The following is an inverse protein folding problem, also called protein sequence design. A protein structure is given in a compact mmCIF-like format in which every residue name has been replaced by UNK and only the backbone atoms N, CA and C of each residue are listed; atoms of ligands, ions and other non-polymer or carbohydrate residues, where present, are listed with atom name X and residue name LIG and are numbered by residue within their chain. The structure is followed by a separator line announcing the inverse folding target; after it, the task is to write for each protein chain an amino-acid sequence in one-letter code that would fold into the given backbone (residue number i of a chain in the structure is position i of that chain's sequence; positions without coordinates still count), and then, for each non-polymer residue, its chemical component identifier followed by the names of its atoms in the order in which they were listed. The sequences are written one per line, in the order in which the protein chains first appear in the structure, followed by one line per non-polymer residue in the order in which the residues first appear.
data_IF_157526853638
#
_entry.id   IF_157526853638
#
_cell.length_a   1.000
_cell.length_b   1.000
_cell.length_c   1.000
_cell.angle_alpha   90.00
_cell.angle_beta   90.00
_cell.angle_gamma   90.00
#
_symmetry.space_group_name_H-M   'P 1'
#
loop_
_entity.id
_entity.type
_entity.pdbx_description
1 polymer ?
#
# COMPACT_ATOMS: atom_id res chain seq x y z
N UNK A 1 -89.73 -14.30 16.01
CA UNK A 1 -88.80 -14.14 17.67
C UNK A 1 -87.83 -15.12 17.78
N UNK A 2 -87.23 -15.65 16.80
CA UNK A 2 -85.54 -14.76 16.63
C UNK A 2 -84.88 -14.69 18.05
N UNK A 3 -84.61 -15.90 18.42
CA UNK A 3 -83.47 -15.78 19.62
C UNK A 3 -82.12 -15.95 18.71
N UNK A 4 -81.16 -14.73 19.08
CA UNK A 4 -79.70 -14.56 18.62
C UNK A 4 -78.77 -15.57 19.57
N UNK A 5 -77.81 -16.15 18.95
CA UNK A 5 -76.63 -16.50 19.14
C UNK A 5 -75.42 -15.85 19.61
N UNK A 6 -74.72 -15.27 20.99
CA UNK A 6 -73.69 -14.49 20.72
C UNK A 6 -72.87 -15.07 20.10
N UNK A 7 -72.55 -14.08 19.18
CA UNK A 7 -70.64 -14.62 18.23
C UNK A 7 -69.94 -14.07 19.10
N UNK A 8 -68.86 -14.90 19.89
CA UNK A 8 -67.68 -14.63 19.91
C UNK A 8 -66.45 -14.45 18.93
N UNK A 9 -66.98 -13.06 18.73
CA UNK A 9 -65.56 -12.02 18.09
C UNK A 9 -64.19 -12.40 18.52
N UNK A 10 -63.37 -13.60 18.15
CA UNK A 10 -62.28 -13.72 18.42
C UNK A 10 -61.56 -12.74 17.48
N UNK A 11 -60.88 -11.48 18.17
CA UNK A 11 -59.96 -10.42 17.26
C UNK A 11 -58.91 -11.05 17.36
N UNK A 12 -58.71 -11.29 15.81
CA UNK A 12 -57.49 -11.61 15.09
C UNK A 12 -56.39 -10.13 15.54
N UNK A 13 -55.29 -10.18 16.67
CA UNK A 13 -54.35 -9.52 16.89
C UNK A 13 -53.51 -9.51 15.95
N UNK A 14 -53.70 -8.60 14.53
CA UNK A 14 -52.66 -8.64 13.84
C UNK A 14 -51.61 -8.02 14.60
N UNK A 15 -50.50 -8.58 13.99
CA UNK A 15 -48.85 -8.36 14.63
C UNK A 15 -48.77 -6.89 14.72
N UNK A 16 -48.92 -6.14 15.57
CA UNK A 16 -48.83 -4.97 16.30
C UNK A 16 -47.47 -4.15 15.81
N UNK A 17 -47.32 -2.93 15.00
CA UNK A 17 -45.79 -2.81 14.94
C UNK A 17 -45.03 -2.64 16.03
N UNK A 18 -45.46 -2.07 17.50
CA UNK A 18 -45.20 -2.39 18.45
C UNK A 18 -44.62 -3.65 19.19
N UNK A 19 -45.64 -4.50 19.06
CA UNK A 19 -45.04 -5.69 19.10
C UNK A 19 -43.65 -6.46 17.97
N UNK A 20 -43.60 -5.78 16.88
CA UNK A 20 -42.37 -6.49 15.84
C UNK A 20 -41.29 -5.70 16.86
N UNK A 21 -41.19 -4.75 16.81
CA UNK A 21 -40.19 -3.62 17.82
C UNK A 21 -40.03 -4.09 18.90
N UNK A 22 -41.24 -4.75 19.72
CA UNK A 22 -40.40 -5.45 21.22
C UNK A 22 -39.81 -6.85 20.94
N UNK A 23 -40.20 -7.38 19.76
CA UNK A 23 -39.54 -8.51 19.55
C UNK A 23 -37.77 -8.28 18.96
N UNK A 24 -38.22 -7.73 18.12
CA UNK A 24 -36.73 -6.91 18.07
C UNK A 24 -35.69 -6.75 18.92
N UNK A 25 -36.24 -5.92 20.04
CA UNK A 25 -35.90 -5.70 20.94
C UNK A 25 -35.09 -6.54 21.95
N UNK A 26 -36.30 -7.25 22.31
CA UNK A 26 -35.78 -8.56 22.91
C UNK A 26 -34.72 -9.14 22.44
N UNK A 27 -35.12 -9.89 20.98
CA UNK A 27 -33.64 -10.54 19.90
C UNK A 27 -32.44 -9.46 19.96
N UNK A 28 -32.47 -8.61 20.30
CA UNK A 28 -31.42 -8.16 20.01
C UNK A 28 -30.38 -7.88 21.30
N UNK A 29 -31.71 -7.52 22.28
CA UNK A 29 -30.92 -8.31 23.91
C UNK A 29 -30.14 -8.94 24.21
N UNK A 30 -30.94 -10.33 24.02
CA UNK A 30 -30.53 -11.75 23.65
C UNK A 30 -28.90 -12.10 23.03
N UNK A 31 -29.08 -11.16 22.25
CA UNK A 31 -27.75 -11.43 21.08
C UNK A 31 -27.12 -11.04 21.74
N UNK A 32 -27.02 -9.54 22.93
CA UNK A 32 -25.95 -8.62 23.03
C UNK A 32 -25.47 -9.47 24.38
N UNK A 33 -26.48 -10.20 25.11
CA UNK A 33 -26.37 -10.75 26.55
C UNK A 33 -25.31 -11.94 26.35
N UNK A 34 -26.07 -12.98 24.97
CA UNK A 34 -25.20 -13.73 24.99
C UNK A 34 -23.52 -13.72 24.07
N UNK A 35 -23.49 -12.03 23.67
CA UNK A 35 -21.98 -12.04 22.71
C UNK A 35 -21.23 -11.61 23.97
N UNK A 36 -21.84 -11.25 25.13
CA UNK A 36 -21.33 -10.56 26.39
C UNK A 36 -20.99 -11.63 27.03
N UNK A 37 -21.66 -12.85 27.19
CA UNK A 37 -21.43 -13.67 28.12
C UNK A 37 -20.06 -14.68 27.67
N UNK A 38 -20.33 -14.59 26.13
CA UNK A 38 -19.27 -15.52 25.61
C UNK A 38 -17.73 -14.71 25.34
N UNK A 39 -17.41 -13.81 26.19
CA UNK A 39 -16.93 -12.66 25.96
C UNK A 39 -16.13 -11.96 24.78
N UNK A 40 -16.97 -11.61 23.61
CA UNK A 40 -17.27 -11.25 22.37
C UNK A 40 -17.16 -9.97 22.05
N UNK A 41 -18.12 -9.67 23.06
CA UNK A 41 -18.33 -8.38 23.00
C UNK A 41 -17.52 -7.27 23.25
N UNK A 42 -16.45 -7.77 23.59
CA UNK A 42 -14.69 -6.75 23.79
C UNK A 42 -14.06 -7.10 22.14
N UNK A 43 -14.01 -8.46 21.86
CA UNK A 43 -13.22 -8.30 20.61
C UNK A 43 -14.16 -7.15 19.50
N UNK A 44 -15.24 -7.31 19.29
CA UNK A 44 -15.50 -7.23 18.08
C UNK A 44 -15.74 -5.37 18.96
N UNK A 45 -15.23 -4.57 19.79
CA UNK A 45 -15.57 -3.87 19.87
C UNK A 45 -14.39 -3.27 19.64
N UNK A 46 -12.96 -3.88 20.02
CA UNK A 46 -11.71 -4.02 19.20
C UNK A 46 -11.80 -3.61 18.08
N UNK A 47 -12.12 -4.58 17.10
CA UNK A 47 -12.65 -4.59 15.70
C UNK A 47 -13.54 -3.23 15.00
N UNK A 48 -13.91 -3.06 15.90
CA UNK A 48 -14.55 -1.70 15.93
C UNK A 48 -14.15 -0.33 15.48
N UNK A 49 -12.64 -0.27 16.51
CA UNK A 49 -12.15 0.56 16.56
C UNK A 49 -10.79 0.24 16.15
N UNK A 50 -10.27 -0.22 15.64
CA UNK A 50 -9.10 -0.77 14.43
C UNK A 50 -9.61 -0.51 13.08
N UNK A 51 -11.21 0.06 12.60
CA UNK A 51 -11.38 0.20 10.90
C UNK A 51 -10.83 1.41 10.88
N UNK A 52 -11.47 2.56 12.00
CA UNK A 52 -11.27 4.21 11.72
C UNK A 52 -9.21 3.72 11.16
N UNK A 53 -8.57 3.61 12.13
CA UNK A 53 -7.27 2.97 11.85
C UNK A 53 -6.93 2.64 10.37
N UNK A 54 -7.38 1.83 10.15
CA UNK A 54 -7.32 0.98 8.91
C UNK A 54 -7.31 2.61 7.87
N UNK A 55 -9.01 3.31 7.99
CA UNK A 55 -9.36 4.20 7.31
C UNK A 55 -8.25 5.38 7.13
N UNK A 56 -7.72 5.79 8.05
CA UNK A 56 -6.82 6.41 8.38
C UNK A 56 -5.23 6.75 8.22
N UNK A 57 -4.87 5.15 7.81
CA UNK A 57 -3.60 4.85 6.85
C UNK A 57 -3.83 4.94 5.50
N UNK A 58 -4.94 4.15 4.55
CA UNK A 58 -5.07 4.67 3.46
C UNK A 58 -5.53 5.46 2.86
N UNK A 59 -6.05 6.39 3.64
CA UNK A 59 -6.38 8.57 3.21
C UNK A 59 -4.67 8.80 3.37
N UNK A 60 -4.07 7.97 4.32
CA UNK A 60 -2.24 8.81 4.88
C UNK A 60 -1.21 8.27 3.21
N UNK A 61 -1.69 7.34 2.95
CA UNK A 61 -1.11 6.24 1.64
C UNK A 61 -1.74 7.25 0.24
N UNK A 62 -3.29 7.29 0.66
CA UNK A 62 -3.56 8.86 -1.15
C UNK A 62 -3.02 9.67 -1.01
N UNK A 63 -2.83 10.48 0.20
CA UNK A 63 -1.92 11.90 0.14
C UNK A 63 -0.08 11.76 0.10
N UNK A 64 0.16 10.62 0.61
CA UNK A 64 1.49 10.53 0.20
C UNK A 64 1.85 10.10 -1.27
N UNK A 65 1.15 9.99 -1.49
CA UNK A 65 1.04 9.57 -3.18
C UNK A 65 0.72 9.98 -4.19
N UNK A 66 -0.21 11.10 -3.58
CA UNK A 66 -0.50 11.96 -4.60
C UNK A 66 0.19 13.32 -4.75
N UNK A 67 0.67 13.90 -3.23
CA UNK A 67 2.19 14.92 -3.26
C UNK A 67 3.71 14.55 -3.76
N UNK A 68 4.05 12.79 -4.01
CA UNK A 68 4.83 12.61 -4.30
C UNK A 68 4.84 12.07 -5.75
N UNK A 69 3.56 12.30 -6.54
CA UNK A 69 3.48 12.48 -7.95
C UNK A 69 3.45 13.66 -8.41
N UNK A 70 2.92 14.63 -7.84
CA UNK A 70 3.00 16.20 -8.12
C UNK A 70 4.16 16.43 -7.97
N UNK A 71 4.88 16.17 -7.15
CA UNK A 71 6.27 16.78 -7.06
C UNK A 71 7.14 15.87 -7.95
N UNK A 72 7.02 14.82 -8.22
CA UNK A 72 7.96 14.45 -9.48
C UNK A 72 7.35 15.02 -11.04
N UNK A 73 6.32 14.70 -11.17
CA UNK A 73 5.30 15.90 -12.11
C UNK A 73 6.27 17.28 -12.39
N UNK A 74 6.12 17.82 -11.61
CA UNK A 74 6.65 19.16 -11.18
C UNK A 74 8.16 19.21 -11.82
N UNK A 75 9.02 18.16 -10.82
CA UNK A 75 10.23 18.46 -11.30
C UNK A 75 10.60 18.06 -12.48
N UNK A 76 9.85 17.06 -13.47
CA UNK A 76 9.88 16.79 -15.02
C UNK A 76 9.80 17.53 -15.79
N UNK A 77 8.69 18.38 -15.72
CA UNK A 77 8.39 19.67 -16.55
C UNK A 77 9.03 20.83 -16.33
N UNK A 78 9.72 20.96 -15.45
CA UNK A 78 10.83 21.99 -15.17
C UNK A 78 12.33 21.70 -15.77
N UNK A 79 12.36 19.89 -15.44
CA UNK A 79 13.59 19.96 -16.40
C UNK A 79 13.59 19.68 -17.61
N UNK A 80 12.27 19.60 -18.95
CA UNK A 80 11.83 19.70 -19.43
C UNK A 80 11.93 20.40 -20.04
N UNK A 81 11.46 21.88 -18.97
CA UNK A 81 11.69 23.32 -20.05
C UNK A 81 13.18 23.60 -19.96
N UNK A 82 14.19 23.16 -19.22
CA UNK A 82 15.62 23.40 -19.14
C UNK A 82 16.19 22.66 -20.12
N UNK A 83 15.47 21.84 -20.56
CA UNK A 83 16.28 20.85 -21.84
C UNK A 83 15.92 21.66 -23.41
N UNK A 84 14.96 21.75 -23.05
CA UNK A 84 14.13 22.89 -23.96
C UNK A 84 14.92 24.41 -24.75
N UNK A 85 15.52 24.44 -23.54
CA UNK A 85 16.21 26.23 -23.62
C UNK A 85 17.38 25.56 -23.94
N UNK A 86 18.38 24.77 -23.08
CA UNK A 86 19.58 24.20 -23.66
C UNK A 86 19.78 23.78 -25.33
N UNK A 87 18.80 22.88 -25.72
CA UNK A 87 18.60 22.76 -27.01
C UNK A 87 18.75 24.17 -28.30
N UNK A 88 17.64 25.22 -27.73
CA UNK A 88 17.65 26.13 -28.48
C UNK A 88 18.51 27.12 -28.48
N UNK A 89 19.50 27.45 -27.07
CA UNK A 89 20.74 27.94 -27.26
C UNK A 89 21.62 26.98 -28.29
N UNK A 90 21.80 26.22 -28.13
CA UNK A 90 22.76 24.68 -28.27
C UNK A 90 22.73 25.06 -30.42
N UNK A 91 21.03 25.34 -30.64
CA UNK A 91 20.77 25.70 -32.07
C UNK A 91 21.59 27.19 -32.43
N UNK A 92 21.38 28.07 -31.48
CA UNK A 92 21.89 29.97 -32.16
C UNK A 92 23.31 29.58 -32.34
N UNK A 93 23.65 28.73 -30.99
CA UNK A 93 25.52 29.11 -30.52
C UNK A 93 26.12 28.11 -32.14
N UNK A 94 25.26 27.17 -32.36
CA UNK A 94 25.95 26.33 -33.93
C UNK A 94 25.70 27.23 -35.27
N UNK A 95 24.52 28.29 -35.30
CA UNK A 95 24.09 29.03 -36.00
C UNK A 95 25.02 30.39 -36.12
N UNK A 96 25.73 30.78 -35.20
CA UNK A 96 26.77 31.54 -34.87
C UNK A 96 28.09 31.32 -35.52
N UNK A 97 28.35 29.86 -34.77
CA UNK A 97 29.50 28.96 -35.21
C UNK A 97 29.90 28.78 -37.04
N UNK A 98 28.56 28.65 -37.31
CA UNK A 98 28.56 28.47 -38.77
C UNK A 98 28.90 29.61 -39.91
N UNK A 99 28.20 31.12 -39.46
CA UNK A 99 28.48 32.26 -39.51
C UNK A 99 29.75 33.24 -39.77
N UNK A 100 30.29 33.71 -38.30
CA UNK A 100 31.68 33.53 -38.33
C UNK A 100 31.51 33.25 -37.00
N UNK A 101 33.05 32.25 -37.10
CA UNK A 101 33.52 31.63 -36.34
C UNK A 101 34.57 31.98 -35.19
N UNK A 102 35.34 33.01 -35.44
CA UNK A 102 36.10 34.14 -34.91
C UNK A 102 35.59 35.19 -34.06
N UNK A 103 34.35 35.74 -35.01
CA UNK A 103 33.47 36.55 -33.91
C UNK A 103 32.36 35.93 -32.42
N UNK A 104 31.95 34.66 -32.96
CA UNK A 104 31.14 33.90 -32.17
C UNK A 104 32.96 33.86 -30.29
N UNK A 105 33.75 33.55 -30.84
CA UNK A 105 34.87 33.47 -29.83
C UNK A 105 35.33 35.02 -29.49
N UNK A 106 35.34 35.39 -30.15
CA UNK A 106 36.16 37.17 -29.74
C UNK A 106 34.77 37.87 -29.23
N UNK A 107 33.43 37.13 -28.99
CA UNK A 107 32.38 38.04 -28.55
C UNK A 107 31.81 37.59 -27.06
N UNK A 108 33.05 36.62 -26.72
CA UNK A 108 32.73 35.82 -25.47
C UNK A 108 31.17 34.81 -25.50
N UNK A 109 30.46 34.72 -26.85
CA UNK A 109 29.35 33.78 -26.79
C UNK A 109 29.36 32.77 -26.23
N UNK A 110 30.57 32.13 -26.99
CA UNK A 110 30.75 30.63 -26.73
C UNK A 110 30.97 30.38 -24.88
N UNK A 111 31.75 31.39 -24.40
CA UNK A 111 31.80 31.24 -23.06
C UNK A 111 30.43 31.07 -22.11
N UNK A 112 29.63 32.40 -22.12
CA UNK A 112 28.12 32.32 -22.28
C UNK A 112 27.86 31.43 -22.03
N UNK A 113 27.55 30.50 -23.06
CA UNK A 113 26.89 29.50 -23.74
C UNK A 113 26.86 28.37 -22.29
N UNK A 114 28.65 27.59 -22.77
CA UNK A 114 29.03 26.74 -22.12
C UNK A 114 28.71 27.19 -19.91
N UNK A 115 28.72 28.11 -19.86
CA UNK A 115 28.57 28.06 -18.50
C UNK A 115 27.15 28.05 -18.42
N UNK A 116 25.85 28.59 -19.10
CA UNK A 116 24.70 28.18 -18.69
C UNK A 116 24.33 26.92 -18.99
N UNK A 117 24.92 26.24 -19.94
CA UNK A 117 24.89 24.97 -20.19
C UNK A 117 25.18 23.99 -19.10
N UNK A 118 26.16 24.27 -18.22
CA UNK A 118 26.79 23.73 -16.83
C UNK A 118 26.25 23.67 -15.97
N UNK A 119 25.44 25.00 -15.61
CA UNK A 119 24.57 25.61 -14.79
C UNK A 119 23.35 24.52 -14.99
N UNK A 120 22.57 24.80 -16.10
CA UNK A 120 21.15 24.18 -16.71
C UNK A 120 21.31 22.41 -16.70
N UNK A 121 22.92 22.02 -16.62
CA UNK A 121 22.84 20.38 -16.79
C UNK A 121 22.80 20.17 -15.39
N UNK A 122 23.71 21.13 -14.30
CA UNK A 122 23.93 20.68 -12.74
C UNK A 122 22.26 20.63 -12.10
N UNK A 123 21.23 22.11 -12.52
CA UNK A 123 20.09 22.18 -12.14
C UNK A 123 19.09 20.37 -12.69
N UNK A 124 19.75 19.77 -13.66
CA UNK A 124 18.83 19.01 -14.10
C UNK A 124 19.33 17.62 -13.52
N UNK A 125 20.43 17.51 -13.34
CA UNK A 125 20.79 16.43 -12.46
C UNK A 125 20.34 16.44 -11.06
N UNK A 126 20.23 17.63 -10.08
CA UNK A 126 19.74 18.01 -9.13
C UNK A 126 18.42 17.65 -9.19
N UNK A 127 17.55 17.88 -10.38
CA UNK A 127 16.06 17.29 -10.42
C UNK A 127 16.05 16.09 -10.76
N UNK A 128 16.60 15.37 -11.23
CA UNK A 128 16.73 13.80 -11.46
C UNK A 128 17.22 13.02 -10.16
N UNK A 129 17.89 13.54 -9.21
CA UNK A 129 18.36 13.19 -7.81
C UNK A 129 16.92 13.65 -6.57
N UNK A 130 16.39 14.70 -6.90
CA UNK A 130 15.31 14.90 -6.22
C UNK A 130 13.94 13.88 -6.20
N UNK A 131 13.73 13.65 -7.91
CA UNK A 131 12.62 12.50 -8.25
C UNK A 131 13.41 11.32 -7.68
N UNK A 132 14.83 10.72 -7.73
CA UNK A 132 14.51 9.45 -6.68
C UNK A 132 14.51 9.82 -5.34
N UNK A 133 15.06 10.45 -4.49
CA UNK A 133 14.57 11.11 -3.51
C UNK A 133 13.22 10.71 -3.02
N UNK A 134 12.33 11.28 -3.75
CA UNK A 134 10.72 11.46 -3.56
C UNK A 134 10.57 10.08 -3.72
N UNK A 135 10.79 8.76 -4.28
CA UNK A 135 10.49 7.45 -4.30
C UNK A 135 10.29 7.34 -3.18
N UNK A 136 10.85 7.71 -2.23
CA UNK A 136 10.90 7.47 -0.46
C UNK A 136 9.97 7.27 0.09
N UNK A 137 8.21 7.65 -0.61
CA UNK A 137 7.04 7.33 -0.29
C UNK A 137 6.66 6.11 -0.59
N UNK A 138 7.41 5.49 -1.85
CA UNK A 138 7.13 4.02 -1.82
C UNK A 138 7.27 2.98 -0.76
N UNK A 139 8.78 3.39 0.16
CA UNK A 139 9.21 2.24 1.23
C UNK A 139 8.15 2.61 2.77
N UNK A 140 7.74 4.19 2.37
CA UNK A 140 6.98 4.43 3.60
C UNK A 140 5.10 4.03 3.48
N UNK A 141 4.76 4.04 2.31
CA UNK A 141 3.34 3.27 1.40
C UNK A 141 3.74 1.49 1.96
N UNK A 142 4.50 0.96 1.43
CA UNK A 142 4.69 -0.42 1.84
C UNK A 142 4.37 -0.37 3.36
N UNK A 143 5.27 0.26 4.39
CA UNK A 143 4.82 -0.21 5.37
C UNK A 143 3.48 -0.16 5.88
N UNK A 144 2.66 0.85 5.89
CA UNK A 144 1.30 1.24 5.88
C UNK A 144 0.97 0.22 5.33
N UNK A 145 1.15 -0.08 4.22
CA UNK A 145 0.22 -1.45 3.71
C UNK A 145 0.17 -2.29 4.38
N UNK A 146 1.81 -2.79 4.55
CA UNK A 146 1.42 -4.15 5.22
C UNK A 146 1.05 -4.24 6.69
N UNK A 147 0.51 -2.46 7.13
CA UNK A 147 0.19 -2.61 8.66
C UNK A 147 -1.40 -2.81 8.62
N UNK A 148 -1.84 -2.56 7.37
CA UNK A 148 -3.40 -2.47 7.07
C UNK A 148 -4.25 -4.00 6.94
N UNK A 149 -2.94 -4.69 5.85
CA UNK A 149 -3.42 -6.14 5.62
C UNK A 149 -3.16 -7.23 6.83
N UNK A 150 -2.03 -6.56 7.93
CA UNK A 150 -2.35 -7.21 9.26
C UNK A 150 -3.61 -6.98 9.53
N UNK A 151 -4.07 -5.82 9.65
CA UNK A 151 -5.01 -5.21 10.65
C UNK A 151 -6.19 -6.23 9.95
N UNK A 152 -6.42 -6.06 8.51
CA UNK A 152 -7.41 -6.65 8.14
C UNK A 152 -7.23 -8.76 8.09
N UNK A 153 -6.00 -8.85 8.67
CA UNK A 153 -6.56 -10.19 8.68
C UNK A 153 -6.47 -10.59 10.06
N UNK A 154 -6.59 -10.03 11.00
CA UNK A 154 -6.63 -10.15 12.48
C UNK A 154 -7.99 -10.03 12.36
N UNK A 155 -8.66 -9.10 11.65
CA UNK A 155 -10.42 -8.98 11.60
C UNK A 155 -11.26 -9.77 10.91
N UNK A 156 -10.40 -10.63 9.89
CA UNK A 156 -10.78 -11.86 9.42
C UNK A 156 -10.80 -12.87 10.53
N UNK A 157 -9.74 -13.15 10.97
CA UNK A 157 -9.53 -14.31 12.24
C UNK A 157 -10.56 -14.32 13.38
N UNK A 158 -11.09 -12.71 13.93
CA UNK A 158 -11.53 -12.87 14.40
C UNK A 158 -13.19 -12.68 14.21
N UNK A 159 -13.53 -12.43 12.76
CA UNK A 159 -15.14 -12.81 12.51
C UNK A 159 -15.32 -14.56 12.25
N UNK A 160 -13.96 -14.77 11.74
CA UNK A 160 -13.86 -16.14 11.22
C UNK A 160 -14.87 -17.30 12.83
N UNK A 161 -13.58 -17.05 13.63
CA UNK A 161 -14.15 -17.55 15.04
C UNK A 161 -15.08 -17.22 15.93
N UNK A 162 -15.56 -16.20 15.84
CA UNK A 162 -16.95 -15.95 15.82
C UNK A 162 -18.00 -16.84 14.94
N UNK A 163 -17.89 -16.90 14.01
CA UNK A 163 -18.42 -17.45 12.76
C UNK A 163 -18.66 -19.12 12.90
N UNK A 164 -17.39 -19.78 13.58
CA UNK A 164 -17.54 -20.73 14.11
C UNK A 164 -18.16 -21.27 15.19
N UNK A 165 -18.10 -20.41 16.29
CA UNK A 165 -18.61 -20.80 17.56
C UNK A 165 -20.05 -20.56 16.99
N UNK A 166 -20.51 -19.71 16.86
CA UNK A 166 -22.24 -19.04 16.75
C UNK A 166 -23.15 -19.65 15.52
N UNK A 167 -21.90 -21.08 14.84
CA UNK A 167 -22.45 -21.78 14.12
C UNK A 167 -23.09 -22.77 14.78
N UNK A 168 -24.58 -22.91 14.61
CA UNK A 168 -25.32 -23.77 14.97
C UNK A 168 -24.68 -25.09 15.20
N UNK A 169 -24.20 -25.94 15.94
CA UNK A 169 -23.97 -26.93 15.61
C UNK A 169 -25.45 -27.76 15.15
N UNK A 170 -25.37 -27.80 13.73
CA UNK A 170 -26.31 -28.52 12.96
C UNK A 170 -26.35 -29.97 13.49
N UNK A 171 -27.53 -29.90 14.01
CA UNK A 171 -27.55 -31.14 14.48
C UNK A 171 -26.87 -32.40 13.71
N UNK A 172 -26.04 -33.30 14.73
CA UNK A 172 -26.06 -34.52 14.33
C UNK A 172 -26.43 -35.85 14.18
N UNK A 173 -27.84 -35.05 13.09
CA UNK A 173 -28.58 -36.03 12.11
C UNK A 173 -27.55 -36.22 10.80
N UNK A 174 -26.86 -37.56 11.08
CA UNK A 174 -26.45 -38.64 9.68
C UNK A 174 -27.16 -37.82 8.61
N UNK A 175 -25.98 -36.77 8.03
CA UNK A 175 -26.56 -37.14 6.64
C UNK A 175 -25.51 -37.73 5.97
N UNK A 176 -25.33 -38.84 5.14
CA UNK A 176 -24.93 -39.79 4.86
C UNK A 176 -24.62 -39.04 3.30
N UNK A 177 -23.67 -38.23 2.93
CA UNK A 177 -23.62 -37.34 2.10
C UNK A 177 -22.84 -37.93 1.20
N UNK A 178 -22.86 -38.33 -0.17
CA UNK A 178 -22.28 -39.31 -0.96
C UNK A 178 -20.60 -38.80 -1.12
N UNK A 179 -20.07 -39.62 -1.06
CA UNK A 179 -18.64 -39.34 -1.06
C UNK A 179 -17.92 -38.53 -2.34
N UNK A 180 -18.79 -38.46 -3.79
CA UNK A 180 -18.30 -38.00 -4.81
C UNK A 180 -18.77 -36.44 -4.41
N UNK A 181 -19.76 -35.70 -3.46
CA UNK A 181 -19.75 -34.29 -3.18
C UNK A 181 -19.53 -33.89 -2.62
N UNK A 182 -18.53 -34.20 -1.45
CA UNK A 182 -17.39 -34.17 -0.47
C UNK A 182 -16.47 -33.49 -1.30
N UNK A 183 -16.35 -34.00 -1.71
CA UNK A 183 -14.69 -33.65 -2.47
C UNK A 183 -14.78 -32.40 -3.57
N UNK A 184 -15.63 -32.71 -4.20
CA UNK A 184 -16.16 -31.09 -4.93
C UNK A 184 -16.56 -29.71 -3.81
N UNK A 185 -17.05 -30.20 -2.90
CA UNK A 185 -17.26 -29.01 -1.68
C UNK A 185 -16.25 -28.78 -0.63
N UNK A 186 -15.40 -29.77 -0.41
CA UNK A 186 -13.88 -29.51 0.28
C UNK A 186 -12.79 -28.57 -0.59
N UNK A 187 -13.10 -28.83 -2.33
CA UNK A 187 -12.07 -28.29 -2.97
C UNK A 187 -12.30 -26.82 -3.23
N UNK A 188 -14.19 -26.31 -2.93
CA UNK A 188 -14.25 -24.85 -3.19
C UNK A 188 -14.53 -24.14 -1.82
N UNK A 189 -14.75 -24.38 -0.99
CA UNK A 189 -14.23 -24.25 0.71
C UNK A 189 -13.00 -24.15 1.30
N UNK A 190 -12.11 -24.91 0.97
CA UNK A 190 -10.86 -24.81 1.35
C UNK A 190 -10.27 -24.25 -0.25
N UNK A 191 -9.76 -22.88 -0.31
CA UNK A 191 -9.41 -22.10 -1.72
C UNK A 191 -8.19 -23.29 -2.22
N UNK A 192 -7.51 -24.68 -1.79
CA UNK A 192 -6.57 -24.98 -2.28
C UNK A 192 -6.50 -25.02 -3.75
N UNK A 193 -5.92 -23.90 -4.47
CA UNK A 193 -5.80 -24.13 -6.02
C UNK A 193 -4.69 -22.46 -6.03
N UNK A 194 -4.84 -21.79 -4.52
CA UNK A 194 -3.43 -20.30 -5.18
C UNK A 194 -2.88 -20.93 -4.33
N UNK A 195 -1.56 -21.51 -4.41
CA UNK A 195 -0.29 -21.74 -3.83
C UNK A 195 0.61 -19.99 -2.98
N UNK A 196 0.54 -20.05 -1.82
CA UNK A 196 0.75 -18.66 -1.02
C UNK A 196 2.30 -18.43 -1.45
N UNK A 197 3.05 -18.85 -2.44
CA UNK A 197 3.81 -18.33 -3.46
C UNK A 197 3.58 -17.60 -4.59
N UNK A 198 2.61 -17.22 -4.63
CA UNK A 198 2.06 -16.54 -5.99
C UNK A 198 1.44 -15.39 -5.63
N UNK A 199 1.57 -14.96 -4.17
CA UNK A 199 0.85 -13.07 -3.78
C UNK A 199 1.93 -12.04 -3.85
N UNK A 200 3.37 -12.82 -3.39
CA UNK A 200 4.16 -11.93 -3.42
C UNK A 200 5.18 -11.73 -4.88
N UNK A 201 4.62 -13.10 -5.79
CA UNK A 201 5.11 -12.82 -7.46
C UNK A 201 3.65 -11.49 -8.03
N UNK A 202 2.41 -11.83 -7.18
CA UNK A 202 1.56 -10.64 -7.90
C UNK A 202 1.96 -9.53 -7.09
N UNK A 203 2.29 -9.15 -5.95
CA UNK A 203 2.96 -7.72 -6.02
C UNK A 203 4.09 -7.17 -6.49
N UNK A 204 4.81 -8.59 -7.40
CA UNK A 204 5.84 -7.56 -7.58
C UNK A 204 5.99 -7.79 -9.53
N UNK A 205 5.16 -8.91 -9.69
CA UNK A 205 4.12 -8.14 -11.36
C UNK A 205 3.43 -6.87 -11.56
N UNK A 206 2.49 -6.28 -10.10
CA UNK A 206 2.21 -5.20 -10.14
C UNK A 206 2.90 -3.79 -10.59
N UNK A 207 4.40 -3.93 -9.86
CA UNK A 207 5.31 -2.95 -9.35
C UNK A 207 6.12 -3.00 -11.29
N UNK A 208 6.03 -4.46 -11.92
CA UNK A 208 6.45 -4.30 -13.02
C UNK A 208 5.79 -3.88 -14.37
N UNK A 209 4.37 -3.69 -13.88
CA UNK A 209 3.53 -2.80 -15.35
C UNK A 209 3.13 -1.52 -15.39
N UNK A 210 3.45 -1.02 -14.12
CA UNK A 210 3.54 0.67 -13.59
C UNK A 210 4.63 1.20 -14.33
N UNK A 211 5.93 0.50 -14.71
CA UNK A 211 7.12 1.07 -15.45
C UNK A 211 7.61 1.18 -16.54
N UNK A 212 6.29 2.43 -17.25
CA UNK A 212 6.52 2.96 -18.72
C UNK A 212 8.32 3.60 -18.59
N UNK A 213 8.95 2.83 -19.24
CA UNK A 213 10.89 3.73 -19.56
C UNK A 213 11.38 3.21 -20.72
N UNK A 214 11.62 4.02 -22.14
CA UNK A 214 11.87 3.86 -23.14
C UNK A 214 13.75 3.24 -23.28
N UNK A 215 13.74 2.79 -24.01
CA UNK A 215 14.99 2.34 -25.06
C UNK A 215 16.55 2.58 -24.51
N UNK A 216 17.19 1.85 -24.41
CA UNK A 216 18.18 0.81 -25.22
C UNK A 216 20.09 1.72 -25.04
N UNK A 217 20.08 0.67 -24.83
CA UNK A 217 22.13 0.11 -24.72
C UNK A 217 22.00 -1.05 -24.63
N UNK A 218 23.31 -1.51 -25.10
CA UNK A 218 23.38 -2.45 -25.96
C UNK A 218 24.06 -4.52 -24.99
N UNK A 219 23.42 -5.42 -25.16
CA UNK A 219 23.91 -6.68 -25.41
C UNK A 219 25.01 -6.52 -25.03
N UNK A 220 24.98 -7.89 -23.27
CA UNK A 220 26.11 -9.02 -23.31
C UNK A 220 25.39 -10.23 -23.35
N UNK A 221 25.90 -10.91 -23.74
CA UNK A 221 25.66 -12.14 -24.42
C UNK A 221 26.27 -13.40 -23.19
N UNK A 222 25.99 -13.94 -22.00
CA UNK A 222 25.89 -15.07 -21.32
C UNK A 222 27.25 -15.57 -21.22
N UNK A 223 27.72 -16.15 -20.19
CA UNK A 223 28.62 -17.61 -19.43
C UNK A 223 28.39 -17.53 -18.01
N UNK A 224 28.17 -18.91 -17.75
CA UNK A 224 27.26 -19.91 -17.06
C UNK A 224 27.42 -19.97 -15.27
N UNK A 225 26.41 -20.31 -14.91
CA UNK A 225 26.06 -20.36 -13.44
C UNK A 225 27.69 -21.22 -12.52
N UNK A 226 28.32 -20.81 -10.93
CA UNK A 226 28.69 -21.66 -10.07
C UNK A 226 29.18 -20.47 -9.11
N UNK A 227 29.72 -21.19 -7.88
CA UNK A 227 28.38 -21.76 -6.70
C UNK A 227 27.62 -20.59 -5.55
N UNK A 228 26.79 -21.14 -5.04
CA UNK A 228 26.55 -20.05 -3.61
C UNK A 228 27.51 -19.67 -3.07
N UNK A 229 27.73 -18.11 -2.91
CA UNK A 229 28.75 -17.59 -2.14
C UNK A 229 28.37 -17.82 -0.23
N UNK A 230 28.72 -18.13 0.42
CA UNK A 230 28.47 -18.26 1.89
C UNK A 230 28.00 -17.60 2.48
N UNK A 231 26.97 -16.80 2.99
CA UNK A 231 26.74 -15.27 4.13
C UNK A 231 27.71 -15.37 4.94
N UNK A 232 28.76 -14.36 4.32
CA UNK A 232 29.81 -13.43 5.17
C UNK A 232 28.65 -12.76 6.52
N UNK A 233 28.73 -13.37 7.59
CA UNK A 233 28.47 -12.96 8.59
C UNK A 233 28.99 -11.47 9.10
N UNK A 234 29.16 -10.49 8.37
CA UNK A 234 30.18 -9.28 8.98
C UNK A 234 29.38 -8.73 10.08
N UNK A 235 30.23 -8.02 11.04
CA UNK A 235 29.80 -7.25 12.62
C UNK A 235 28.19 -7.19 12.64
N UNK A 236 27.70 -7.17 13.07
CA UNK A 236 26.25 -7.07 13.39
C UNK A 236 26.33 -6.30 13.97
N UNK A 237 26.52 -4.63 13.87
CA UNK A 237 26.42 -3.33 14.99
C UNK A 237 24.84 -3.42 15.53
N UNK A 238 24.59 -3.99 16.60
CA UNK A 238 23.08 -3.93 17.41
C UNK A 238 22.47 -2.21 17.36
N UNK A 239 21.73 -1.81 16.47
CA UNK A 239 21.29 -0.47 16.75
C UNK A 239 20.93 0.64 17.87
N UNK A 240 20.53 -0.80 19.04
CA UNK A 240 20.21 -0.34 20.30
C UNK A 240 21.38 -0.35 21.09
N UNK A 241 22.89 -0.61 21.23
CA UNK A 241 24.05 -0.20 21.34
C UNK A 241 23.90 1.48 21.40
N UNK A 242 24.80 1.65 23.09
CA UNK A 242 24.83 2.91 23.23
C UNK A 242 26.47 3.80 22.38
N UNK A 243 27.19 2.98 21.47
CA UNK A 243 27.88 3.31 20.99
C UNK A 243 27.87 3.67 19.23
N UNK A 244 26.22 3.10 18.93
CA UNK A 244 25.93 3.22 17.70
C UNK A 244 24.82 4.85 17.46
N UNK A 245 25.47 5.70 16.48
CA UNK A 245 25.04 6.57 16.17
C UNK A 245 24.21 6.65 15.18
N UNK A 246 22.76 7.13 15.32
CA UNK A 246 21.53 6.85 14.47
C UNK A 246 20.85 8.31 13.93
N UNK A 247 21.38 9.21 14.04
CA UNK A 247 21.22 10.39 13.22
C UNK A 247 22.51 11.52 12.86
N UNK A 248 22.06 12.01 11.70
CA UNK A 248 22.92 12.83 11.64
C UNK A 248 23.65 14.15 12.39
N UNK A 249 22.86 14.33 13.44
CA UNK A 249 23.46 15.80 14.54
C UNK A 249 24.58 14.89 15.67
N UNK A 250 24.15 13.46 15.82
CA UNK A 250 25.42 13.15 16.47
C UNK A 250 26.34 12.83 15.80
N UNK A 251 26.62 12.28 14.44
CA UNK A 251 27.66 12.46 13.67
C UNK A 251 28.29 13.81 13.57
N UNK A 252 27.34 14.82 13.70
CA UNK A 252 28.28 16.09 13.95
C UNK A 252 29.14 16.89 15.09
N UNK A 253 28.29 16.07 16.16
CA UNK A 253 28.48 16.17 17.14
C UNK A 253 30.26 15.41 17.39
N UNK A 254 29.76 14.28 17.35
CA UNK A 254 31.03 12.99 17.10
C UNK A 254 32.44 13.34 16.20
N UNK A 255 32.11 13.96 15.00
CA UNK A 255 33.20 14.52 14.68
C UNK A 255 33.40 15.91 15.26
N UNK A 256 33.09 16.71 15.36
CA UNK A 256 32.86 17.66 16.54
C UNK A 256 34.06 17.73 17.70
N UNK A 257 34.56 16.22 18.32
CA UNK A 257 34.45 15.94 19.32
C UNK A 257 35.82 15.46 19.11
N UNK A 258 35.97 15.11 17.86
CA UNK A 258 37.45 14.32 17.77
C UNK A 258 38.39 15.65 17.08
N UNK A 259 37.80 16.72 16.45
CA UNK A 259 38.22 17.74 16.00
C UNK A 259 38.15 18.04 14.64
N UNK A 260 37.32 17.13 13.79
CA UNK A 260 37.51 17.67 12.43
C UNK A 260 36.05 18.15 12.26
#
# INVERSE_FOLDING_TARGET
MDQATPQSTASTQGIGQGDVHNKIGLLTRQLHDALRELGYADRLRDATEELPDAQNRLSYIARLTGEAAEKVLTLVDDAKGRQTDIVAQTKKMRQAMIADPVAAVAKGHIMNYLEDMEKSTEIVDNQLTEIMMAQDFHDLTGQVIAKVVHLASNLEQQLVELLLLTAPQLAQGEVQLDQGEVSAAAAMATGSAVQTEQVDDLWAAALAESGSAPAAAPAEESKPAAPAHPKLSGPVVDPNAQDVVTSQSQVDELLASLGF
#
